data_IF_128856606384
#
_entry.id   IF_128856606384
#
_cell.length_a   1.000
_cell.length_b   1.000
_cell.length_c   1.000
_cell.angle_alpha   90.00
_cell.angle_beta   90.00
_cell.angle_gamma   90.00
#
_symmetry.space_group_name_H-M   'P 1'
#
loop_
_entity.id
_entity.type
_entity.pdbx_description
1 polymer ?
#
# COMPACT_ATOMS: atom_id res chain seq x y z
N UNK A 1 19.75 -1.45 10.72
CA UNK A 1 18.24 -2.27 11.10
C UNK A 1 18.14 -3.44 10.87
N UNK A 2 17.67 -4.43 11.19
CA UNK A 2 17.20 -5.74 10.80
C UNK A 2 15.72 -5.48 10.11
N UNK A 3 15.63 -5.75 8.55
CA UNK A 3 14.43 -5.81 8.37
C UNK A 3 13.52 -7.00 9.13
N UNK A 4 12.31 -7.01 9.17
CA UNK A 4 11.45 -7.09 9.51
C UNK A 4 11.04 -8.85 9.02
N UNK A 5 11.26 -9.16 7.80
CA UNK A 5 11.61 -10.26 6.88
C UNK A 5 12.42 -11.15 7.59
N UNK A 6 14.06 -10.47 7.51
CA UNK A 6 14.96 -11.25 8.38
C UNK A 6 14.57 -11.78 9.54
N UNK A 7 13.51 -11.03 10.39
CA UNK A 7 13.11 -11.75 11.69
C UNK A 7 12.35 -12.96 11.75
N UNK A 8 11.26 -12.72 10.57
CA UNK A 8 10.13 -13.87 10.37
C UNK A 8 11.32 -14.67 9.96
N UNK A 9 12.50 -14.93 9.29
CA UNK A 9 13.75 -15.83 8.67
C UNK A 9 14.11 -16.82 9.40
N UNK A 10 14.49 -15.63 11.17
CA UNK A 10 14.86 -16.07 12.72
C UNK A 10 13.86 -17.72 12.63
N UNK A 11 12.72 -17.17 12.25
CA UNK A 11 11.33 -18.14 13.10
C UNK A 11 11.42 -19.39 12.60
N UNK A 12 11.91 -19.42 11.14
CA UNK A 12 11.57 -19.88 9.97
C UNK A 12 10.70 -20.03 9.00
N UNK A 13 10.21 -18.97 8.86
CA UNK A 13 9.33 -18.33 7.88
C UNK A 13 9.86 -18.48 6.26
N UNK A 14 9.42 -19.08 5.04
CA UNK A 14 9.89 -18.33 3.83
C UNK A 14 9.09 -17.05 3.44
N UNK A 15 10.36 -16.37 2.91
CA UNK A 15 9.89 -14.95 3.09
C UNK A 15 9.59 -14.25 1.52
N UNK A 16 8.64 -14.01 1.34
CA UNK A 16 8.56 -13.24 0.08
C UNK A 16 8.05 -11.25 0.20
N UNK A 17 8.21 -10.57 -0.71
CA UNK A 17 8.10 -9.83 -1.00
C UNK A 17 7.17 -9.45 -2.52
N UNK A 18 5.72 -8.97 -2.61
CA UNK A 18 5.38 -8.46 -3.88
C UNK A 18 5.04 -7.11 -3.65
N UNK A 19 5.33 -6.05 -4.78
CA UNK A 19 5.16 -4.70 -5.00
C UNK A 19 6.21 -3.88 -4.54
N UNK A 20 5.64 -2.53 -4.01
CA UNK A 20 6.66 -1.58 -4.04
C UNK A 20 7.34 -1.68 -2.66
N UNK A 21 8.95 -0.89 -2.97
CA UNK A 21 9.67 -0.99 -1.84
C UNK A 21 10.04 0.55 -1.14
N UNK A 22 10.41 1.54 -1.97
CA UNK A 22 10.39 3.10 -1.17
C UNK A 22 10.86 2.62 0.17
N UNK A 23 12.00 2.48 0.51
CA UNK A 23 12.94 2.45 1.66
C UNK A 23 14.34 2.24 1.09
N UNK A 24 14.63 2.69 -0.16
CA UNK A 24 16.10 2.48 -0.37
C UNK A 24 16.66 1.55 -1.49
N UNK A 25 17.42 2.12 -2.05
CA UNK A 25 18.07 1.06 -2.60
C UNK A 25 19.68 1.58 -3.27
N UNK A 26 20.18 1.93 -2.92
CA UNK A 26 21.63 2.78 -3.13
C UNK A 26 22.62 1.32 -2.80
N UNK A 27 22.59 0.37 -2.52
CA UNK A 27 23.41 -0.73 -1.89
C UNK A 27 22.27 -1.66 -1.70
N UNK A 28 23.14 -3.39 -2.14
CA UNK A 28 22.42 -4.60 -2.01
C UNK A 28 21.31 -4.80 -0.93
N UNK A 29 22.38 -4.09 0.28
CA UNK A 29 21.74 -4.18 1.77
C UNK A 29 20.52 -3.28 2.29
N UNK A 30 20.49 -2.50 0.84
CA UNK A 30 19.26 -1.62 1.04
C UNK A 30 17.55 -2.26 0.44
N UNK A 31 18.12 -3.25 -0.42
CA UNK A 31 16.90 -3.91 -1.17
C UNK A 31 16.00 -4.80 -0.30
N UNK A 32 14.95 -5.32 -1.32
CA UNK A 32 14.10 -6.33 -0.50
C UNK A 32 15.39 -7.45 0.20
N UNK A 33 15.55 -8.53 -0.66
CA UNK A 33 16.53 -9.51 -0.70
C UNK A 33 17.69 -9.13 0.72
N UNK A 34 18.28 -7.69 0.37
CA UNK A 34 18.79 -7.52 1.95
C UNK A 34 18.61 -7.28 2.94
N UNK A 35 16.90 -6.88 2.81
CA UNK A 35 15.95 -7.04 4.30
C UNK A 35 15.50 -8.03 4.52
N UNK A 36 16.13 -9.08 3.82
CA UNK A 36 15.87 -10.77 4.34
C UNK A 36 14.55 -11.40 4.02
N UNK A 37 14.16 -10.80 2.83
CA UNK A 37 12.97 -11.37 1.60
C UNK A 37 14.12 -12.50 1.25
N UNK A 38 13.18 -13.88 0.55
CA UNK A 38 14.11 -14.96 -0.33
C UNK A 38 13.72 -14.56 -1.75
N UNK A 39 12.40 -13.91 -1.64
CA UNK A 39 12.06 -13.46 -2.81
C UNK A 39 11.15 -12.14 -3.01
N UNK A 40 11.49 -11.54 -4.24
CA UNK A 40 11.17 -10.42 -4.68
C UNK A 40 10.47 -10.07 -6.05
N UNK A 41 8.95 -10.01 -6.09
CA UNK A 41 8.74 -9.12 -7.67
C UNK A 41 8.13 -7.64 -7.48
N UNK A 42 8.61 -7.19 -7.83
CA UNK A 42 8.36 -5.21 -7.74
C UNK A 42 9.35 -4.28 -8.23
N UNK A 43 8.89 -2.73 -7.90
CA UNK A 43 9.54 -1.57 -8.13
C UNK A 43 10.60 -1.19 -6.98
N UNK A 44 11.24 -0.26 -7.02
CA UNK A 44 11.90 0.48 -5.89
C UNK A 44 11.46 1.80 -5.37
N UNK A 45 11.00 2.44 -6.18
CA UNK A 45 10.40 3.56 -6.51
C UNK A 45 9.44 4.32 -5.51
N UNK A 46 9.15 5.61 -5.70
CA UNK A 46 7.48 5.65 -4.51
C UNK A 46 6.67 5.73 -5.64
N UNK A 47 6.69 5.37 -7.44
CA UNK A 47 5.27 5.54 -8.30
C UNK A 47 6.03 4.97 -9.06
N UNK A 48 5.15 4.25 -9.96
CA UNK A 48 5.50 3.60 -11.43
C UNK A 48 4.02 3.81 -12.36
N UNK A 49 4.60 3.87 -13.87
CA UNK A 49 3.50 3.71 -14.63
C UNK A 49 3.02 2.02 -14.57
N UNK A 50 1.38 1.95 -14.18
CA UNK A 50 1.23 0.45 -14.18
C UNK A 50 1.06 -0.21 -15.59
N UNK A 51 1.42 0.19 -16.55
CA UNK A 51 1.21 -0.30 -17.90
C UNK A 51 2.85 -0.56 -18.36
N UNK A 52 2.85 0.83 -18.28
CA UNK A 52 4.78 0.90 -19.58
C UNK A 52 5.89 0.59 -18.29
N UNK A 53 5.44 0.69 -17.25
CA UNK A 53 6.35 0.29 -16.25
C UNK A 53 7.67 1.40 -15.98
N UNK A 54 7.45 2.20 -16.40
CA UNK A 54 8.51 3.20 -16.40
C UNK A 54 8.12 4.70 -15.73
N UNK A 55 9.02 5.50 -15.20
CA UNK A 55 8.70 6.65 -14.54
C UNK A 55 9.66 7.51 -15.27
N UNK A 56 8.22 8.73 -16.01
CA UNK A 56 8.97 9.59 -16.79
C UNK A 56 9.54 10.56 -15.58
N UNK A 57 11.17 10.92 -16.09
CA UNK A 57 12.47 11.70 -16.10
C UNK A 57 11.91 12.98 -15.91
N UNK A 58 10.40 13.43 -15.64
CA UNK A 58 9.79 15.01 -15.51
C UNK A 58 10.16 15.24 -13.99
N UNK A 59 9.49 13.81 -13.75
CA UNK A 59 8.67 14.00 -12.06
C UNK A 59 9.21 14.13 -10.98
N UNK A 60 10.42 12.29 -10.73
CA UNK A 60 11.66 12.45 -9.79
C UNK A 60 12.69 12.80 -10.06
N UNK A 61 13.46 13.49 -10.73
CA UNK A 61 14.74 13.87 -10.78
C UNK A 61 15.87 12.75 -10.35
N UNK A 62 15.96 11.67 -10.69
CA UNK A 62 17.38 10.96 -10.13
C UNK A 62 17.47 9.94 -11.29
N UNK A 63 18.69 8.80 -11.16
CA UNK A 63 19.47 8.86 -12.04
C UNK A 63 19.40 7.25 -12.52
N UNK A 64 19.35 7.35 -13.65
CA UNK A 64 19.44 5.54 -14.47
C UNK A 64 18.47 5.16 -14.69
N UNK A 65 18.11 4.89 -16.34
CA UNK A 65 17.06 4.42 -17.00
C UNK A 65 17.11 3.08 -17.21
N UNK A 66 18.11 1.92 -17.03
CA UNK A 66 18.04 0.89 -17.30
C UNK A 66 17.41 0.31 -16.14
N UNK A 67 17.67 0.57 -14.65
CA UNK A 67 17.43 -0.22 -13.62
C UNK A 67 16.24 -0.33 -12.86
N UNK A 68 15.04 0.04 -13.86
CA UNK A 68 13.57 0.03 -13.17
C UNK A 68 12.58 -0.82 -14.15
N UNK A 69 13.26 -1.38 -14.67
CA UNK A 69 13.03 -2.69 -15.43
C UNK A 69 12.15 -3.72 -14.09
N UNK A 70 11.69 -4.07 -13.12
CA UNK A 70 11.04 -5.19 -12.35
C UNK A 70 12.39 -6.14 -11.67
N UNK A 71 12.98 -5.97 -10.70
CA UNK A 71 13.74 -6.91 -10.36
C UNK A 71 13.78 -8.03 -9.46
N UNK A 72 13.83 -9.16 -9.89
CA UNK A 72 13.46 -10.39 -9.03
C UNK A 72 14.94 -10.83 -9.43
N UNK A 73 15.87 -10.76 -8.34
CA UNK A 73 17.15 -11.01 -8.96
C UNK A 73 17.44 -12.52 -7.88
N UNK A 74 16.21 -13.56 -7.90
CA UNK A 74 16.73 -14.95 -7.29
C UNK A 74 16.57 -15.63 -8.85
N UNK A 75 16.18 -15.24 -10.28
CA UNK A 75 16.32 -15.40 -10.99
C UNK A 75 17.34 -14.86 -11.96
N UNK A 76 18.66 -14.80 -11.76
CA UNK A 76 19.68 -14.19 -12.61
C UNK A 76 19.69 -14.87 -13.81
N UNK A 77 18.54 -15.94 -14.05
CA UNK A 77 19.40 -16.43 -15.65
C UNK A 77 17.82 -16.71 -16.74
N UNK A 78 16.54 -15.97 -15.94
CA UNK A 78 15.36 -16.35 -17.04
C UNK A 78 14.64 -14.71 -16.97
N UNK A 79 14.52 -13.86 -17.45
CA UNK A 79 13.41 -12.87 -17.40
C UNK A 79 12.11 -13.26 -17.22
N UNK A 80 11.00 -13.15 -15.83
CA UNK A 80 9.95 -14.05 -15.30
C UNK A 80 8.83 -13.19 -16.52
N UNK A 81 8.58 -13.94 -17.37
CA UNK A 81 7.34 -14.41 -18.10
C UNK A 81 6.54 -14.87 -16.82
N UNK A 82 5.62 -14.24 -16.03
CA UNK A 82 4.92 -14.92 -15.17
C UNK A 82 3.90 -16.25 -15.83
N UNK A 83 3.77 -16.97 -15.19
CA UNK A 83 3.25 -18.13 -15.79
C UNK A 83 1.86 -18.08 -15.47
N UNK A 84 1.28 -17.32 -16.61
CA UNK A 84 -0.16 -17.17 -16.87
C UNK A 84 -0.12 -17.98 -18.19
N UNK A 85 -1.46 -18.20 -17.78
CA UNK A 85 -1.63 -19.31 -19.02
C UNK A 85 -2.56 -18.58 -20.52
N UNK A 86 -1.68 -19.28 -21.33
CA UNK A 86 -1.75 -18.43 -23.26
C UNK A 86 -2.60 -17.86 -23.15
N UNK A 87 -4.12 -18.29 -22.37
CA UNK A 87 -5.54 -17.20 -22.50
C UNK A 87 -5.76 -16.37 -21.40
N UNK A 88 -4.82 -16.19 -20.62
CA UNK A 88 -5.17 -14.92 -19.79
C UNK A 88 -3.73 -14.06 -20.07
N UNK A 89 -2.38 -14.78 -20.86
CA UNK A 89 -1.33 -13.44 -21.31
C UNK A 89 -2.16 -13.00 -22.80
N UNK A 90 -2.71 -13.49 -23.12
CA UNK A 90 -3.94 -12.82 -24.39
C UNK A 90 -4.90 -11.91 -24.19
N UNK A 91 -5.31 -12.40 -22.98
CA UNK A 91 -6.27 -11.27 -22.27
C UNK A 91 -5.62 -9.86 -21.46
N UNK A 92 -4.37 -10.19 -21.35
CA UNK A 92 -3.72 -9.20 -20.62
C UNK A 92 -2.33 -8.40 -21.61
N UNK A 93 -2.94 -8.57 -22.98
CA UNK A 93 -1.74 -8.36 -24.19
C UNK A 93 -0.41 -8.40 -23.84
N UNK A 94 0.32 -9.80 -23.10
CA UNK A 94 1.35 -10.20 -23.15
C UNK A 94 1.73 -11.19 -23.99
N UNK A 95 1.21 -10.59 -25.39
CA UNK A 95 1.89 -11.92 -26.20
C UNK A 95 2.86 -11.30 -27.32
N UNK A 96 3.97 -12.44 -27.47
CA UNK A 96 5.16 -12.30 -28.40
C UNK A 96 4.64 -11.86 -30.06
N UNK A 97 3.81 -11.62 -30.03
CA UNK A 97 3.11 -11.35 -31.41
C UNK A 97 2.82 -10.16 -31.30
N UNK A 98 2.85 -9.45 -30.11
CA UNK A 98 2.90 -7.82 -29.91
C UNK A 98 3.64 -7.45 -30.21
N UNK A 99 3.98 -6.63 -31.33
CA UNK A 99 4.85 -5.78 -31.76
C UNK A 99 5.38 -4.21 -31.12
N UNK A 100 6.04 -4.48 -29.95
CA UNK A 100 6.55 -2.95 -29.66
C UNK A 100 6.85 -2.36 -30.64
N UNK A 101 6.62 -1.11 -31.15
CA UNK A 101 7.06 -0.52 -31.56
C UNK A 101 8.58 0.36 -31.20
N UNK A 102 8.97 0.40 -31.46
CA UNK A 102 10.20 0.58 -30.79
C UNK A 102 10.59 1.43 -32.21
N UNK A 103 10.19 1.98 -32.66
CA UNK A 103 10.99 3.17 -33.58
C UNK A 103 10.09 4.77 -33.59
N UNK A 104 10.88 5.70 -33.47
CA UNK A 104 10.49 6.91 -33.46
C UNK A 104 9.70 7.61 -32.00
N UNK A 105 9.77 8.91 -31.74
CA UNK A 105 9.02 9.81 -30.89
C UNK A 105 8.10 10.41 -31.82
N UNK A 106 7.14 9.54 -31.55
CA UNK A 106 5.91 9.90 -31.69
C UNK A 106 4.88 9.37 -30.46
N UNK A 107 4.33 10.42 -29.93
CA UNK A 107 3.97 10.75 -28.71
C UNK A 107 2.32 10.03 -29.44
N UNK A 108 1.79 9.03 -29.42
CA UNK A 108 0.63 8.75 -29.67
C UNK A 108 -0.37 9.83 -29.02
N UNK A 109 -1.50 10.54 -29.46
CA UNK A 109 -2.40 11.49 -28.45
C UNK A 109 -3.27 10.49 -28.41
N UNK A 110 -3.03 9.54 -27.07
CA UNK A 110 -4.02 8.81 -26.62
C UNK A 110 -4.91 9.68 -25.54
N UNK A 111 -6.04 9.06 -25.66
CA UNK A 111 -7.32 9.81 -24.94
C UNK A 111 -7.00 8.93 -23.66
N UNK A 112 -8.00 9.71 -22.55
CA UNK A 112 -7.74 8.98 -21.18
C UNK A 112 -8.14 7.40 -20.98
N UNK A 113 -8.65 6.96 -22.63
CA UNK A 113 -8.63 5.49 -22.24
C UNK A 113 -7.90 4.79 -22.54
N UNK A 114 -6.68 5.31 -23.08
CA UNK A 114 -5.61 4.76 -24.25
C UNK A 114 -5.89 4.44 -25.56
N UNK A 115 -6.65 4.48 -25.40
CA UNK A 115 -7.63 4.85 -27.17
C UNK A 115 -6.99 5.99 -27.94
N UNK A 116 -6.20 5.35 -29.35
CA UNK A 116 -5.51 6.88 -30.57
C UNK A 116 -6.71 7.87 -30.40
N UNK A 117 -6.44 9.30 -30.28
CA UNK A 117 -7.63 10.47 -30.48
C UNK A 117 -8.13 10.17 -32.05
N UNK A 118 -7.40 9.96 -32.84
CA UNK A 118 -7.35 10.03 -34.59
C UNK A 118 -8.00 8.78 -35.48
N UNK A 119 -8.09 8.01 -34.35
CA UNK A 119 -8.45 6.40 -34.66
C UNK A 119 -9.25 5.80 -33.40
N UNK A 120 -10.49 6.17 -33.07
CA UNK A 120 -11.37 5.48 -32.02
C UNK A 120 -11.20 4.12 -32.13
N UNK A 121 -11.21 3.36 -32.82
CA UNK A 121 -11.33 1.90 -33.21
C UNK A 121 -9.98 1.10 -32.52
N UNK A 122 -8.62 1.74 -32.65
CA UNK A 122 -7.58 1.56 -32.44
C UNK A 122 -7.26 2.21 -30.83
N UNK A 123 -6.97 1.01 -30.48
CA UNK A 123 -6.51 1.12 -29.35
C UNK A 123 -5.34 -0.03 -28.93
N UNK A 124 -4.78 0.62 -27.95
CA UNK A 124 -3.37 -0.35 -27.67
C UNK A 124 -4.12 -1.23 -27.04
N UNK A 125 -3.54 -2.69 -27.07
CA UNK A 125 -3.52 -4.01 -26.33
C UNK A 125 -2.92 -3.51 -25.22
N UNK A 126 -3.91 -3.59 -24.20
CA UNK A 126 -3.81 -4.15 -22.70
C UNK A 126 -2.05 -4.83 -22.66
N UNK A 127 -1.24 -3.81 -22.10
CA UNK A 127 -0.12 -4.17 -21.54
C UNK A 127 -0.31 -5.14 -20.16
N UNK A 128 0.88 -5.74 -19.65
CA UNK A 128 0.85 -6.32 -18.51
C UNK A 128 0.70 -5.50 -17.66
N UNK A 129 -0.35 -5.50 -17.37
CA UNK A 129 -1.25 -4.50 -15.69
C UNK A 129 -0.07 -5.04 -14.74
N UNK A 130 0.91 -3.77 -14.06
CA UNK A 130 1.54 -4.34 -13.26
C UNK A 130 1.08 -5.25 -11.94
N UNK A 131 -0.31 -4.73 -11.31
CA UNK A 131 -1.10 -5.21 -10.63
C UNK A 131 -1.57 -6.54 -10.63
N UNK A 132 -1.62 -6.82 -11.69
CA UNK A 132 -2.24 -7.83 -12.47
C UNK A 132 -1.09 -9.07 -12.38
N UNK A 133 0.41 -8.65 -12.84
CA UNK A 133 1.27 -9.59 -12.52
C UNK A 133 1.79 -9.67 -11.01
N UNK A 134 1.53 -8.83 -10.27
CA UNK A 134 1.57 -8.58 -8.94
C UNK A 134 0.89 -10.18 -7.97
N UNK A 135 -0.38 -10.00 -8.93
CA UNK A 135 -1.42 -10.80 -8.03
C UNK A 135 -1.14 -12.29 -8.56
N UNK A 136 -0.95 -12.59 -9.82
CA UNK A 136 -0.04 -13.65 -10.02
C UNK A 136 1.00 -14.26 -9.53
N UNK A 137 2.09 -13.36 -9.06
CA UNK A 137 2.87 -13.84 -8.20
C UNK A 137 2.69 -14.13 -6.85
N UNK A 138 1.71 -13.74 -6.15
CA UNK A 138 1.36 -13.89 -4.93
C UNK A 138 0.54 -15.14 -4.90
N UNK A 139 -0.49 -15.49 -5.47
CA UNK A 139 -1.13 -16.63 -6.05
C UNK A 139 -0.01 -17.67 -6.19
N UNK A 140 0.65 -17.75 -7.32
CA UNK A 140 1.44 -19.06 -7.62
C UNK A 140 2.74 -18.96 -6.31
N UNK A 141 2.76 -17.84 -5.24
CA UNK A 141 3.89 -18.08 -4.12
C UNK A 141 2.88 -18.80 -2.78
N UNK A 142 1.67 -18.51 -2.97
CA UNK A 142 0.52 -19.32 -1.72
C UNK A 142 -0.01 -20.39 -2.45
N UNK A 143 -0.21 -20.62 -3.76
CA UNK A 143 -0.29 -22.05 -3.91
C UNK A 143 0.73 -22.85 -4.22
N UNK A 144 1.90 -22.79 -4.34
CA UNK A 144 3.14 -23.55 -4.26
C UNK A 144 3.82 -23.83 -3.16
N UNK A 145 3.51 -23.24 -2.18
CA UNK A 145 3.93 -23.01 -0.62
C UNK A 145 4.30 -24.16 -0.07
N UNK A 146 5.16 -24.90 0.36
CA UNK A 146 5.65 -25.88 1.65
C UNK A 146 4.53 -25.71 2.47
N UNK A 147 3.32 -26.20 2.96
CA UNK A 147 2.70 -25.83 3.97
C UNK A 147 3.06 -26.47 5.75
N UNK A 148 4.37 -27.37 5.24
CA UNK A 148 5.37 -27.71 6.41
C UNK A 148 5.84 -26.33 7.16
N UNK A 149 6.21 -25.42 6.49
CA UNK A 149 6.98 -24.21 6.38
C UNK A 149 5.94 -23.52 6.75
N UNK A 150 6.51 -21.74 7.97
CA UNK A 150 5.62 -20.82 7.62
C UNK A 150 5.61 -19.51 6.45
N UNK A 151 5.07 -19.11 6.19
CA UNK A 151 4.66 -18.37 5.39
C UNK A 151 4.39 -16.53 5.61
N UNK A 152 5.92 -15.97 5.08
CA UNK A 152 5.41 -14.48 5.45
C UNK A 152 5.34 -13.97 4.16
N UNK A 153 4.23 -13.13 3.44
CA UNK A 153 3.88 -12.67 2.88
C UNK A 153 3.67 -10.72 2.89
N UNK A 154 4.44 -10.43 2.03
CA UNK A 154 4.62 -8.67 2.20
C UNK A 154 3.91 -8.13 1.23
N UNK A 155 2.58 -8.79 1.22
CA UNK A 155 2.41 -7.57 -0.31
C UNK A 155 2.12 -5.77 -0.04
N UNK A 156 2.86 -5.33 -0.67
CA UNK A 156 3.06 -3.85 -0.96
C UNK A 156 2.06 -3.38 -2.00
N UNK A 157 0.67 -3.47 -1.99
CA UNK A 157 0.23 -2.60 -3.60
C UNK A 157 0.80 -1.08 -4.03
N UNK A 158 1.00 -1.10 -5.31
CA UNK A 158 0.97 0.32 -5.71
C UNK A 158 0.04 0.97 -5.69
N UNK A 159 -1.15 0.17 -5.94
CA UNK A 159 -2.90 0.79 -5.77
C UNK A 159 -2.92 1.49 -3.91
N UNK A 160 -3.35 2.49 -3.66
CA UNK A 160 -4.33 3.12 -5.09
C UNK A 160 -3.04 4.75 -5.40
N UNK A 161 -2.05 4.46 -5.89
CA UNK A 161 -1.36 6.02 -6.42
C UNK A 161 -1.52 6.45 -7.33
N UNK A 162 -1.10 7.17 -7.54
CA UNK A 162 -0.67 7.61 -8.72
C UNK A 162 -0.20 7.54 -9.42
N UNK A 163 0.39 7.50 -10.78
CA UNK A 163 -0.80 7.78 -11.67
C UNK A 163 -2.12 7.09 -11.62
N UNK A 164 -3.51 7.62 -11.78
CA UNK A 164 -4.79 6.82 -11.54
C UNK A 164 -5.27 6.17 -12.89
N UNK A 165 -4.87 4.89 -12.87
CA UNK A 165 -4.66 3.80 -14.60
C UNK A 165 -5.38 2.94 -14.06
N UNK A 166 -6.24 2.00 -14.42
CA UNK A 166 -6.63 1.02 -14.29
C UNK A 166 -7.58 0.50 -15.88
N UNK A 167 -7.49 -1.17 -15.33
CA UNK A 167 -8.42 -1.60 -16.73
C UNK A 167 -9.73 -1.17 -16.40
N UNK A 168 -9.64 -1.12 -18.12
CA UNK A 168 -11.32 -0.63 -18.55
C UNK A 168 -12.73 -1.52 -18.12
N UNK A 169 -12.25 -2.57 -17.61
CA UNK A 169 -13.53 -3.70 -17.49
C UNK A 169 -14.09 -3.38 -15.82
N UNK A 170 -12.99 -2.16 -15.17
CA UNK A 170 -13.22 -2.25 -14.40
C UNK A 170 -14.42 -0.83 -13.59
N UNK A 171 -13.94 0.52 -14.83
CA UNK A 171 -14.37 0.97 -15.03
C UNK A 171 -15.69 0.89 -15.03
N UNK A 172 -16.39 -0.40 -16.26
CA UNK A 172 -17.70 -0.31 -16.60
C UNK A 172 -18.08 -0.91 -15.43
N UNK A 173 -17.70 -1.69 -14.70
CA UNK A 173 -17.95 -2.34 -13.09
C UNK A 173 -18.20 -1.22 -11.88
N UNK A 174 -18.04 -0.67 -12.03
CA UNK A 174 -17.92 0.59 -10.90
C UNK A 174 -19.11 1.29 -11.36
N UNK A 175 -18.96 1.67 -12.60
CA UNK A 175 -20.19 2.42 -13.27
C UNK A 175 -21.32 1.33 -13.03
N UNK A 176 -21.50 0.34 -13.27
CA UNK A 176 -22.43 -0.91 -13.28
C UNK A 176 -23.14 -0.89 -11.67
N UNK A 177 -22.33 -1.18 -10.87
CA UNK A 177 -22.29 -0.92 -9.51
C UNK A 177 -23.10 0.35 -8.96
N UNK A 178 -22.28 1.80 -9.17
CA UNK A 178 -22.97 2.67 -8.73
C UNK A 178 -24.34 2.94 -9.36
N UNK A 179 -24.71 2.72 -10.94
CA UNK A 179 -25.67 2.67 -11.42
C UNK A 179 -26.75 1.80 -10.49
N UNK A 180 -26.38 0.67 -10.36
CA UNK A 180 -27.38 -0.02 -9.20
C UNK A 180 -27.82 -0.08 -8.00
N UNK A 181 -26.53 0.78 -7.39
CA UNK A 181 -26.71 1.15 -5.70
C UNK A 181 -28.02 2.16 -5.73
N UNK A 182 -28.89 3.00 -6.01
CA UNK A 182 -30.31 3.84 -6.17
C UNK A 182 -29.05 5.02 -4.90
N UNK A 183 -27.45 5.07 -4.88
CA UNK A 183 -27.05 5.72 -3.82
C UNK A 183 -27.33 7.37 -4.45
N UNK A 184 -27.95 8.66 -3.96
CA UNK A 184 -27.80 9.86 -4.49
C UNK A 184 -25.88 10.36 -4.97
N UNK A 185 -25.89 10.80 -6.18
CA UNK A 185 -24.86 11.76 -6.48
C UNK A 185 -24.55 12.60 -5.67
N UNK A 186 -24.20 12.92 -4.55
CA UNK A 186 -23.99 13.97 -3.31
C UNK A 186 -23.10 15.05 -4.19
N UNK A 187 -22.04 14.49 -4.29
CA UNK A 187 -20.60 15.20 -4.96
C UNK A 187 -20.33 14.36 -6.48
N UNK A 188 -19.89 15.21 -7.47
CA UNK A 188 -19.12 15.25 -8.61
C UNK A 188 -18.15 13.46 -8.60
N UNK A 189 -19.03 13.12 -9.49
CA UNK A 189 -18.67 11.30 -9.94
C UNK A 189 -17.30 12.45 -11.27
N UNK A 190 -15.98 13.01 -10.42
CA UNK A 190 -15.38 12.81 -11.46
C UNK A 190 -14.97 12.30 -11.96
N UNK A 191 -13.86 12.13 -13.24
CA UNK A 191 -13.22 11.54 -13.96
C UNK A 191 -12.24 10.58 -12.56
N UNK A 192 -11.33 11.87 -12.12
CA UNK A 192 -10.68 11.18 -11.31
C UNK A 192 -11.02 10.31 -9.58
N UNK A 193 -12.24 10.52 -9.47
CA UNK A 193 -12.38 9.81 -8.42
C UNK A 193 -13.76 8.74 -9.18
N UNK A 194 -14.03 8.18 -10.24
CA UNK A 194 -14.19 7.25 -10.71
C UNK A 194 -13.31 5.78 -11.04
N UNK A 195 -11.79 6.39 -11.77
CA UNK A 195 -11.23 6.28 -11.69
C UNK A 195 -10.55 5.76 -9.98
N UNK A 196 -10.29 6.26 -8.87
CA UNK A 196 -10.11 5.74 -7.66
C UNK A 196 -11.13 4.96 -6.95
N UNK A 197 -12.16 4.94 -7.28
CA UNK A 197 -12.77 3.76 -7.22
C UNK A 197 -13.19 2.52 -8.04
N UNK A 198 -12.93 2.47 -9.03
CA UNK A 198 -12.33 1.39 -9.83
C UNK A 198 -11.17 0.89 -9.31
N UNK A 199 -10.25 1.22 -9.14
CA UNK A 199 -8.86 0.87 -8.40
C UNK A 199 -8.97 0.29 -7.41
N UNK A 200 -9.99 0.85 -6.63
CA UNK A 200 -10.47 0.32 -5.00
C UNK A 200 -11.00 -0.93 -5.11
N UNK A 201 -11.64 -1.12 -6.33
CA UNK A 201 -12.63 -2.06 -6.63
C UNK A 201 -11.56 -3.21 -7.20
N UNK A 202 -10.36 -3.20 -8.03
CA UNK A 202 -9.54 -4.00 -8.15
C UNK A 202 -8.63 -4.27 -7.11
N UNK A 203 -8.06 -3.73 -6.66
CA UNK A 203 -7.12 -4.30 -5.07
C UNK A 203 -8.44 -5.14 -4.04
N UNK A 204 -9.85 -4.56 -4.08
CA UNK A 204 -10.67 -5.47 -3.13
C UNK A 204 -10.82 -7.06 -3.82
N UNK A 205 -11.10 -7.35 -5.12
CA UNK A 205 -10.73 -8.10 -5.79
C UNK A 205 -9.65 -8.64 -5.81
N UNK A 206 -8.76 -8.63 -6.08
CA UNK A 206 -7.11 -9.44 -5.79
C UNK A 206 -7.23 -9.91 -4.26
N UNK A 207 -7.42 -8.83 -3.37
CA UNK A 207 -7.45 -9.56 -2.48
C UNK A 207 -8.21 -10.79 -2.03
N UNK A 208 -9.47 -10.67 -2.40
CA UNK A 208 -10.32 -11.77 -3.06
C UNK A 208 -10.55 -13.38 -3.00
N UNK A 209 -9.16 -13.00 -4.19
CA UNK A 209 -8.47 -14.04 -4.50
C UNK A 209 -7.42 -14.52 -4.14
N UNK A 210 -6.59 -13.45 -2.65
CA UNK A 210 -5.76 -14.47 -1.99
C UNK A 210 -6.03 -15.16 -1.23
N UNK A 211 -7.38 -14.90 -0.35
CA UNK A 211 -8.24 -15.04 0.35
C UNK A 211 -9.00 -16.55 0.08
N UNK A 212 -9.12 -16.72 -1.36
CA UNK A 212 -9.73 -17.74 -1.77
C UNK A 212 -8.13 -18.78 -2.13
N UNK A 213 -7.19 -18.49 -2.61
CA UNK A 213 -6.43 -19.63 -2.62
C UNK A 213 -5.85 -19.58 -1.31
N UNK A 214 -5.80 -19.13 -0.07
CA UNK A 214 -5.29 -19.38 1.24
C UNK A 214 -6.24 -20.68 2.01
N UNK A 215 -7.50 -20.27 0.90
CA UNK A 215 -8.78 -21.10 1.71
C UNK A 215 -8.34 -22.56 0.97
N UNK A 216 -8.33 -22.22 -0.60
CA UNK A 216 -7.99 -23.68 -1.36
C UNK A 216 -6.76 -24.61 -0.89
N UNK A 217 -5.40 -24.07 -0.26
CA UNK A 217 -4.36 -24.21 0.02
C UNK A 217 -4.59 -25.01 1.96
N UNK A 218 -5.82 -24.49 2.37
CA UNK A 218 -5.82 -25.28 3.65
C UNK A 218 -4.99 -24.85 4.57
N UNK A 219 -4.60 -23.42 3.94
CA UNK A 219 -3.78 -22.38 5.72
C UNK A 219 -4.72 -21.49 5.71
N UNK A 220 -5.67 -20.71 5.48
CA UNK A 220 -6.24 -19.83 6.19
C UNK A 220 -7.05 -19.72 7.33
N UNK A 221 -7.23 -21.12 7.72
CA UNK A 221 -7.46 -21.11 9.34
C UNK A 221 -6.20 -20.76 10.25
N UNK A 222 -5.08 -20.46 9.77
CA UNK A 222 -3.87 -20.79 10.42
C UNK A 222 -2.78 -19.40 10.03
N UNK A 223 -3.43 -18.64 9.37
CA UNK A 223 -3.01 -17.22 9.09
C UNK A 223 -3.41 -15.85 9.33
N UNK A 224 -2.68 -14.94 9.78
CA UNK A 224 -2.79 -13.64 10.17
C UNK A 224 -3.05 -12.83 9.12
N UNK A 225 -3.49 -12.37 8.79
CA UNK A 225 -3.45 -10.94 7.53
C UNK A 225 -3.90 -9.88 8.17
N UNK A 226 -2.98 -8.88 7.91
CA UNK A 226 -2.61 -7.64 8.28
C UNK A 226 -3.18 -6.48 7.10
N UNK A 227 -4.38 -5.97 7.29
CA UNK A 227 -4.43 -4.87 6.09
C UNK A 227 -4.18 -3.57 6.66
N UNK A 228 -3.11 -2.48 5.78
CA UNK A 228 -3.14 -1.21 6.32
C UNK A 228 -2.49 -0.39 5.46
N UNK A 229 -3.06 0.83 5.04
CA UNK A 229 -2.52 2.14 4.59
C UNK A 229 -1.05 2.32 4.91
N UNK A 230 -0.25 3.22 4.31
CA UNK A 230 0.88 4.01 4.67
C UNK A 230 0.75 5.09 5.25
N UNK A 231 -0.36 5.69 4.44
CA UNK A 231 -0.79 7.02 4.62
C UNK A 231 -2.19 7.63 4.35
N UNK A 232 -2.78 8.60 4.62
CA UNK A 232 -4.16 8.91 4.37
C UNK A 232 -3.93 9.16 3.09
N UNK A 233 -5.42 9.47 2.46
CA UNK A 233 -5.87 9.82 0.74
C UNK A 233 -4.93 10.57 0.65
N UNK A 234 -5.04 10.90 -0.80
CA UNK A 234 -4.54 12.24 -1.36
C UNK A 234 -5.97 13.01 -2.04
N UNK A 235 -5.04 14.22 -1.80
CA UNK A 235 -6.23 15.54 -1.62
C UNK A 235 -5.67 16.30 -2.79
N UNK A 236 -4.70 16.34 -3.39
CA UNK A 236 -4.22 16.85 -4.74
C UNK A 236 -4.33 15.81 -5.89
N UNK A 237 -5.09 16.66 -6.68
CA UNK A 237 -4.84 16.55 -8.03
C UNK A 237 -3.93 15.49 -8.95
N UNK A 238 -4.00 14.75 -9.47
CA UNK A 238 -4.76 14.09 -10.14
C UNK A 238 -5.39 13.05 -8.84
N UNK A 239 -4.80 12.74 -7.70
CA UNK A 239 -5.37 11.89 -7.13
C UNK A 239 -6.97 12.52 -6.87
N UNK A 240 -7.78 11.23 -6.04
CA UNK A 240 -8.92 11.96 -5.50
C UNK A 240 -9.95 10.72 -4.94
N UNK A 241 -8.59 10.56 -3.21
CA UNK A 241 -9.25 10.10 -2.14
C UNK A 241 -9.91 10.49 -1.53
N UNK A 242 -10.40 10.22 -0.62
CA UNK A 242 -11.62 10.78 0.35
C UNK A 242 -11.78 9.79 1.70
N UNK A 243 -11.35 11.12 2.89
CA UNK A 243 -10.78 10.83 4.81
C UNK A 243 -11.98 11.60 4.98
N UNK A 244 -13.06 12.10 4.48
CA UNK A 244 -14.32 12.51 5.52
C UNK A 244 -14.73 10.93 6.25
N UNK A 245 -14.94 11.27 7.83
CA UNK A 245 -14.56 12.88 8.26
C UNK A 245 -13.98 12.87 9.26
N UNK A 246 -12.47 12.79 8.54
CA UNK A 246 -11.38 13.08 9.05
C UNK A 246 -10.78 14.55 8.49
N UNK A 247 -10.07 15.39 9.34
CA UNK A 247 -9.24 16.58 8.83
C UNK A 247 -8.26 16.19 7.75
N UNK A 248 -7.73 16.87 6.96
CA UNK A 248 -6.65 16.78 5.83
C UNK A 248 -6.53 15.08 5.35
N UNK A 249 -5.42 15.12 5.08
CA UNK A 249 -5.10 13.91 3.83
C UNK A 249 -3.29 13.85 3.81
N UNK A 250 -2.98 13.06 3.17
CA UNK A 250 -1.62 12.28 2.52
C UNK A 250 -0.76 13.69 2.71
N UNK A 251 0.16 14.35 3.44
CA UNK A 251 0.92 15.40 3.55
C UNK A 251 0.52 16.25 5.04
N UNK A 252 -0.09 15.96 5.44
CA UNK A 252 -0.11 16.46 6.52
C UNK A 252 -0.85 15.55 7.86
N UNK A 253 -0.60 16.67 9.28
CA UNK A 253 -0.62 15.79 10.45
C UNK A 253 -1.97 15.88 11.01
N UNK A 254 -2.96 15.92 10.30
CA UNK A 254 -4.74 15.86 10.83
C UNK A 254 -4.49 14.56 10.34
N UNK A 255 -5.92 14.40 11.05
CA UNK A 255 -6.45 12.84 11.34
C UNK A 255 -6.19 12.11 10.07
N UNK A 256 -7.16 12.57 8.90
CA UNK A 256 -7.12 12.39 7.40
C UNK A 256 -5.68 11.81 6.59
N UNK A 257 -4.59 12.63 7.31
CA UNK A 257 -2.68 12.21 6.85
C UNK A 257 -2.45 10.96 7.27
N UNK A 258 -2.90 10.57 8.34
CA UNK A 258 -2.06 9.74 9.13
C UNK A 258 -2.98 8.74 9.77
N UNK A 259 -4.49 8.90 10.18
CA UNK A 259 -5.13 8.03 10.73
C UNK A 259 -5.71 7.08 9.92
N UNK A 260 -5.42 6.19 9.19
CA UNK A 260 -4.98 5.02 8.17
C UNK A 260 -6.20 3.76 8.22
N UNK A 261 -6.91 3.36 7.13
CA UNK A 261 -8.03 2.18 7.04
C UNK A 261 -6.85 0.99 7.62
N UNK A 262 -7.57 0.27 8.53
CA UNK A 262 -6.64 -0.70 8.89
C UNK A 262 -7.75 -2.10 9.48
N UNK A 263 -6.95 -3.26 9.16
CA UNK A 263 -8.02 -4.58 9.71
C UNK A 263 -7.18 -5.60 10.54
N UNK A 264 -7.00 -6.50 11.33
CA UNK A 264 -6.94 -7.90 10.84
C UNK A 264 -7.70 -8.98 10.72
N UNK A 265 -6.90 -10.04 10.20
CA UNK A 265 -8.34 -10.77 9.67
C UNK A 265 -7.26 -12.23 9.68
N UNK A 266 -8.26 -13.16 8.93
CA UNK A 266 -7.28 -14.74 9.07
C UNK A 266 -8.10 -15.88 9.92
N UNK A 267 -7.85 -16.91 9.97
CA UNK A 267 -8.22 -17.96 10.70
C UNK A 267 -7.59 -17.57 12.31
N UNK A 268 -6.18 -17.12 12.19
CA UNK A 268 -5.50 -16.99 13.68
C UNK A 268 -6.41 -16.03 14.09
N UNK A 269 -7.50 -15.33 14.23
CA UNK A 269 -8.24 -14.07 15.07
C UNK A 269 -8.94 -14.95 15.56
N UNK A 270 -8.92 -15.08 16.88
CA UNK A 270 -10.11 -15.59 18.01
C UNK A 270 -11.02 -15.30 17.03
N UNK A 271 -12.17 -16.23 17.66
CA UNK A 271 -13.38 -15.87 17.46
C UNK A 271 -14.39 -15.36 17.99
N UNK A 272 -14.42 -14.89 19.02
CA UNK A 272 -14.70 -13.69 20.09
C UNK A 272 -14.23 -12.30 19.48
N UNK A 273 -13.23 -12.14 18.72
CA UNK A 273 -12.35 -10.74 17.95
C UNK A 273 -13.42 -10.49 16.47
N UNK A 274 -13.65 -11.68 15.61
CA UNK A 274 -13.81 -11.42 14.68
C UNK A 274 -15.16 -10.65 14.27
N UNK A 275 -15.31 -9.34 13.33
CA UNK A 275 -16.13 -8.28 13.53
C UNK A 275 -16.34 -7.52 14.37
N UNK A 276 -15.29 -7.49 15.88
CA UNK A 276 -15.32 -6.56 16.78
C UNK A 276 -14.30 -5.27 16.14
N UNK A 277 -14.36 -4.10 16.76
CA UNK A 277 -13.76 -3.18 16.55
C UNK A 277 -12.60 -2.35 17.72
N UNK A 278 -11.64 -2.73 17.22
CA UNK A 278 -10.38 -2.07 18.39
C UNK A 278 -10.58 -0.75 18.57
N UNK A 279 -10.51 -0.18 19.53
CA UNK A 279 -10.56 0.98 20.51
C UNK A 279 -9.16 1.86 20.73
N UNK A 280 -8.06 0.98 20.86
CA UNK A 280 -6.88 1.57 21.38
C UNK A 280 -6.44 2.08 19.87
N UNK A 281 -4.83 2.47 20.33
CA UNK A 281 -3.98 3.19 19.34
C UNK A 281 -3.01 2.16 19.10
N UNK A 282 -2.36 1.58 17.39
CA UNK A 282 -1.91 1.05 17.15
C UNK A 282 -0.95 1.69 15.98
N UNK A 283 0.39 1.96 16.10
CA UNK A 283 1.01 2.23 14.75
C UNK A 283 1.50 1.52 13.85
N UNK A 284 1.80 1.70 12.13
CA UNK A 284 2.40 1.02 11.82
C UNK A 284 3.82 0.27 12.18
N UNK A 285 4.55 1.23 13.15
CA UNK A 285 5.54 0.75 13.46
C UNK A 285 5.71 -0.41 14.46
N UNK A 286 4.46 -0.86 14.91
CA UNK A 286 4.20 -1.53 16.35
C UNK A 286 4.08 -3.03 15.42
N UNK A 287 3.52 -2.97 14.25
CA UNK A 287 3.77 -4.39 13.85
C UNK A 287 4.72 -5.54 13.48
N UNK A 288 6.25 -4.56 13.50
CA UNK A 288 7.66 -4.90 14.01
C UNK A 288 7.61 -5.63 15.34
N UNK A 289 7.56 -5.10 16.16
CA UNK A 289 7.43 -5.83 17.32
C UNK A 289 5.97 -7.12 17.73
N UNK A 290 5.33 -6.28 17.28
CA UNK A 290 4.13 -7.28 17.70
C UNK A 290 4.43 -8.70 16.34
N UNK A 291 4.59 -9.00 15.36
CA UNK A 291 5.28 -10.03 14.69
C UNK A 291 5.99 -10.60 15.07
N UNK A 292 7.40 -9.86 15.52
CA UNK A 292 8.55 -10.54 15.96
C UNK A 292 8.33 -11.43 17.26
N UNK A 293 7.30 -10.73 17.76
CA UNK A 293 6.91 -11.57 19.47
C UNK A 293 5.54 -13.09 19.06
N UNK A 294 5.03 -12.33 18.34
CA UNK A 294 4.21 -13.95 17.87
C UNK A 294 5.09 -15.01 17.44
N UNK A 295 5.90 -14.29 16.37
CA UNK A 295 6.62 -15.75 16.38
C UNK A 295 7.78 -16.08 16.89
N UNK A 296 7.87 -15.79 18.07
CA UNK A 296 8.60 -15.56 19.32
C UNK A 296 10.30 -15.58 19.06
N UNK A 297 10.74 -14.58 18.43
CA UNK A 297 12.00 -14.08 17.79
C UNK A 297 12.32 -12.33 18.40
N UNK A 298 13.20 -12.09 19.40
CA UNK A 298 13.35 -10.81 19.89
C UNK A 298 13.40 -9.79 19.32
N UNK A 299 12.69 -8.76 19.40
CA UNK A 299 12.43 -7.09 19.25
C UNK A 299 13.42 -6.70 19.03
N UNK A 300 15.00 -7.06 19.89
CA UNK A 300 16.17 -6.12 19.57
C UNK A 300 16.62 -5.94 18.17
N UNK A 301 17.71 -4.70 18.32
CA UNK A 301 17.97 -5.06 16.74
C UNK A 301 19.78 -4.73 16.80
N UNK A 302 20.24 -6.35 16.88
CA UNK A 302 21.88 -6.27 17.12
C UNK A 302 22.27 -5.22 15.71
N UNK A 303 22.41 -5.13 14.98
CA UNK A 303 22.79 -4.37 13.65
C UNK A 303 22.70 -2.88 13.95
N UNK A 304 21.68 -2.84 14.57
CA UNK A 304 21.37 -1.46 14.92
C UNK A 304 22.57 -0.94 16.08
N UNK A 305 22.74 -2.04 17.12
CA UNK A 305 23.12 -1.72 18.63
C UNK A 305 24.77 -1.46 17.94
N UNK A 306 25.07 -2.49 16.98
CA UNK A 306 26.31 -2.67 16.14
C UNK A 306 27.34 -1.15 15.91
N UNK A 307 25.71 -1.15 15.07
CA UNK A 307 26.11 0.52 14.20
C UNK A 307 26.49 1.73 15.16
N UNK A 308 25.21 1.98 16.08
CA UNK A 308 25.72 2.79 17.43
C UNK A 308 27.13 2.73 17.81
N UNK A 309 27.94 1.19 18.11
CA UNK A 309 29.15 1.69 18.45
C UNK A 309 30.14 2.18 17.46
N UNK A 310 30.12 2.07 15.83
CA UNK A 310 31.09 2.84 15.23
C UNK A 310 30.26 4.46 15.07
N UNK A 311 29.33 5.08 15.37
CA UNK A 311 28.76 5.97 15.50
C UNK A 311 29.31 6.85 16.72
N UNK A 312 29.43 5.70 18.32
CA UNK A 312 29.92 7.03 19.61
C UNK A 312 31.42 6.65 18.74
N UNK A 313 31.98 5.70 18.32
CA UNK A 313 33.84 5.93 18.33
C UNK A 313 33.79 7.00 16.94
N UNK A 314 32.90 7.52 16.29
CA UNK A 314 33.38 8.82 15.34
C UNK A 314 32.76 10.15 15.66
N UNK A 315 31.76 10.34 16.96
CA UNK A 315 31.44 11.20 17.61
C UNK A 315 29.93 11.68 16.84
N UNK A 316 29.45 10.86 16.23
CA UNK A 316 28.16 10.95 15.56
C UNK A 316 26.66 10.79 16.07
N UNK A 317 25.69 11.03 15.95
CA UNK A 317 24.21 10.83 16.51
C UNK A 317 24.02 9.42 16.27
N UNK A 318 23.60 8.81 17.55
CA UNK A 318 23.41 7.31 17.28
C UNK A 318 21.83 7.33 16.83
N UNK A 319 21.96 5.96 16.27
CA UNK A 319 20.39 5.68 15.90
C UNK A 319 19.60 5.53 17.02
N UNK A 320 17.95 5.63 16.64
CA UNK A 320 17.17 5.62 17.90
C UNK A 320 17.18 4.15 17.76
N UNK A 321 16.67 3.71 19.33
CA UNK A 321 15.79 2.05 20.00
C UNK A 321 14.60 2.20 18.60
N UNK A 322 14.03 0.81 18.70
CA UNK A 322 13.34 0.18 17.86
C UNK A 322 11.83 0.56 18.49
N UNK A 323 11.36 2.11 17.96
CA UNK A 323 9.75 2.47 18.47
C UNK A 323 8.28 1.50 18.73
N UNK A 324 8.64 0.50 17.76
CA UNK A 324 7.55 -0.85 17.57
C UNK A 324 7.58 -1.31 19.37
N UNK A 325 5.97 -1.46 19.40
CA UNK A 325 5.76 -2.21 21.05
C UNK A 325 4.64 -3.45 20.29
N UNK A 326 5.23 -4.22 21.09
CA UNK A 326 4.13 -5.28 21.24
C UNK A 326 3.00 -5.32 21.27
N UNK A 327 1.70 -5.31 20.13
CA UNK A 327 0.17 -5.17 20.50
C UNK A 327 -0.91 -5.88 20.80
N UNK A 328 -0.28 -7.57 20.14
CA UNK A 328 -1.14 -8.70 20.10
C UNK A 328 -2.31 -9.23 21.07
N UNK A 329 -1.64 -9.45 21.92
CA UNK A 329 -2.65 -9.23 23.38
C UNK A 329 -3.12 -8.05 23.83
N UNK A 330 -2.92 -6.87 23.64
CA UNK A 330 -3.75 -6.09 23.56
C UNK A 330 -5.25 -5.91 22.28
N UNK A 331 -4.50 -6.24 20.83
CA UNK A 331 -5.74 -6.40 19.90
C UNK A 331 -6.50 -7.24 20.51
N UNK A 332 -6.67 -8.58 21.23
CA UNK A 332 -7.44 -9.83 21.29
C UNK A 332 -8.21 -9.19 22.73
N UNK A 333 -7.31 -8.38 24.00
CA UNK A 333 -8.10 -8.38 25.25
C UNK A 333 -8.95 -6.78 25.26
N UNK A 334 -8.92 -6.12 23.45
CA UNK A 334 -9.07 -4.94 23.60
C UNK A 334 -8.73 -4.00 24.60
N UNK A 335 -7.92 -3.76 24.59
CA UNK A 335 -6.71 -3.09 25.76
C UNK A 335 -5.92 -2.42 24.93
N UNK A 336 -6.38 -0.72 25.15
CA UNK A 336 -5.07 0.32 24.77
C UNK A 336 -3.34 0.25 25.35
N UNK A 337 -2.91 -0.55 24.33
CA UNK A 337 -1.64 -0.54 24.79
C UNK A 337 -0.54 0.44 24.66
N UNK A 338 -1.24 1.50 24.07
CA UNK A 338 -0.39 2.67 23.77
C UNK A 338 -0.52 3.88 25.18
N UNK A 339 -0.13 3.82 26.10
CA UNK A 339 -0.86 4.65 27.40
C UNK A 339 0.65 6.44 27.59
N UNK A 340 1.21 5.98 26.50
CA UNK A 340 2.22 7.59 26.25
C UNK A 340 2.37 7.87 25.36
N UNK A 341 3.14 9.05 24.99
CA UNK A 341 2.95 9.47 23.72
C UNK A 341 3.36 8.63 22.58
N UNK A 342 2.87 9.16 21.43
CA UNK A 342 3.29 8.54 20.65
C UNK A 342 3.57 9.87 19.25
N UNK A 343 5.17 9.94 19.25
CA UNK A 343 5.25 11.60 18.18
C UNK A 343 5.03 10.79 16.93
N UNK A 344 4.18 11.51 15.91
CA UNK A 344 4.12 11.93 14.79
C UNK A 344 5.24 11.99 13.71
N UNK A 345 4.89 13.19 13.87
CA UNK A 345 6.67 14.28 13.45
C UNK A 345 7.01 15.12 14.73
N UNK A 346 7.55 15.66 14.22
CA UNK A 346 8.26 17.45 14.71
C UNK A 346 7.44 18.28 15.52
N UNK A 347 6.11 18.33 14.44
CA UNK A 347 4.89 19.81 14.81
C UNK A 347 3.92 18.40 15.23
N UNK A 348 3.77 16.97 15.07
CA UNK A 348 1.69 16.50 15.66
C UNK A 348 2.61 15.68 16.99
N UNK A 349 2.08 15.30 18.12
CA UNK A 349 2.20 14.53 19.02
C UNK A 349 0.71 13.72 19.50
N UNK A 350 0.61 12.54 19.56
CA UNK A 350 -0.50 11.73 20.10
C UNK A 350 -0.32 11.56 21.30
N UNK A 351 -1.26 11.65 22.30
CA UNK A 351 -1.58 11.10 23.50
C UNK A 351 -2.96 10.73 23.83
N UNK A 352 -3.28 9.52 23.50
CA UNK A 352 -4.69 8.70 23.60
C UNK A 352 -5.28 9.46 24.81
N UNK A 353 -6.31 9.76 24.99
CA UNK A 353 -7.48 10.42 23.53
C UNK A 353 -6.86 11.64 22.87
N UNK A 354 -5.81 12.49 23.01
CA UNK A 354 -5.69 13.54 22.72
C UNK A 354 -4.50 13.79 21.80
N UNK A 355 -4.77 14.45 20.71
CA UNK A 355 -3.67 15.27 19.84
C UNK A 355 -3.35 16.67 19.81
N UNK A 356 -2.03 16.61 19.77
CA UNK A 356 -1.66 18.16 19.62
C UNK A 356 -0.88 18.35 18.33
N UNK A 357 -1.49 19.07 17.41
CA UNK A 357 -0.44 19.08 16.01
C UNK A 357 -0.26 21.23 16.33
N UNK A 358 0.82 21.13 15.85
CA UNK A 358 1.31 22.95 15.88
C UNK A 358 2.10 23.04 14.88
N UNK A 359 2.33 24.36 13.92
CA UNK A 359 2.39 24.72 13.33
C UNK A 359 1.61 24.74 11.69
N UNK A 360 2.20 24.92 10.67
CA UNK A 360 1.25 25.01 9.18
C UNK A 360 1.11 23.49 8.58
N UNK A 361 0.19 22.89 8.16
CA UNK A 361 -0.19 22.31 7.94
C UNK A 361 -0.75 22.35 6.29
N UNK A 362 -0.55 21.31 5.27
CA UNK A 362 -1.32 20.88 4.57
C UNK A 362 -2.77 20.70 4.49
N UNK A 363 -3.27 21.03 3.19
CA UNK A 363 -4.94 20.56 3.51
C UNK A 363 -5.58 20.54 4.65
N UNK A 364 -5.70 21.96 5.51
CA UNK A 364 -5.68 21.87 6.68
C UNK A 364 -7.48 22.21 6.63
N UNK A 365 -8.18 20.96 6.11
CA UNK A 365 -9.81 21.30 5.76
C UNK A 365 -10.60 19.96 5.94
N UNK A 366 -11.77 20.14 5.94
CA UNK A 366 -12.27 18.36 5.74
C UNK A 366 -12.84 18.53 4.60
N UNK A 367 -12.99 17.26 3.59
CA UNK A 367 -13.69 17.11 2.85
C UNK A 367 -15.07 17.07 2.82
N UNK A 368 -15.76 16.59 2.50
CA UNK A 368 -17.61 15.99 2.65
C UNK A 368 -17.61 14.65 2.38
N UNK A 369 -18.89 14.19 2.93
CA UNK A 369 -19.09 12.41 2.21
C UNK A 369 -18.98 12.66 0.66
N UNK A 370 -18.50 11.90 0.26
CA UNK A 370 -18.67 11.21 -1.02
C UNK A 370 -19.19 10.08 -2.03
N UNK A 371 -20.02 10.55 -3.13
CA UNK A 371 -20.49 9.50 -3.38
C UNK A 371 -19.64 8.50 -4.30
N UNK A 372 -19.82 6.37 -4.05
CA UNK A 372 -20.88 6.19 -4.05
C UNK A 372 -20.84 5.72 -2.16
N UNK A 373 -21.63 6.96 -1.20
CA UNK A 373 -21.33 6.00 -0.07
C UNK A 373 -23.09 5.71 0.83
N UNK A 374 -23.21 5.01 1.40
CA UNK A 374 -24.36 4.29 2.10
C UNK A 374 -24.36 4.92 3.51
N UNK A 375 -23.17 5.79 3.85
CA UNK A 375 -23.52 6.36 4.90
C UNK A 375 -23.71 7.56 5.89
N UNK A 376 -24.19 8.40 4.97
CA UNK A 376 -24.41 9.63 5.20
C UNK A 376 -25.56 11.20 4.42
N UNK A 377 -26.13 11.69 5.19
CA UNK A 377 -27.19 12.65 5.05
C UNK A 377 -26.42 14.25 4.37
N UNK A 378 -26.77 14.42 3.09
CA UNK A 378 -26.30 15.16 2.29
C UNK A 378 -26.63 16.58 2.66
N UNK A 379 -25.76 17.18 3.94
CA UNK A 379 -26.28 18.50 4.99
C UNK A 379 -24.94 19.21 5.41
N UNK A 380 -23.52 19.03 4.79
CA UNK A 380 -22.58 19.68 5.33
C UNK A 380 -21.85 20.24 4.29
N UNK A 381 -21.68 21.43 3.75
CA UNK A 381 -21.04 21.89 2.12
C UNK A 381 -19.73 22.41 2.74
N UNK A 382 -18.85 22.72 1.99
CA UNK A 382 -17.70 23.44 1.83
C UNK A 382 -17.90 24.67 2.28
N UNK A 383 -16.87 25.15 3.04
CA UNK A 383 -16.35 26.80 2.72
C UNK A 383 -14.50 26.10 2.85
N UNK A 384 -13.98 26.61 2.25
CA UNK A 384 -12.28 26.64 2.02
C UNK A 384 -11.97 27.57 2.51
N UNK A 385 -11.76 27.84 3.49
CA UNK A 385 -10.56 28.67 4.07
C UNK A 385 -9.44 27.90 5.23
N UNK A 386 -8.01 28.37 4.55
CA UNK A 386 -7.01 28.50 4.96
C UNK A 386 -6.92 28.92 6.31
N UNK A 387 -7.19 27.87 7.21
CA UNK A 387 -7.12 28.64 8.66
C UNK A 387 -5.73 27.80 8.96
N UNK A 388 -4.63 28.85 8.85
CA UNK A 388 -3.36 28.68 9.40
C UNK A 388 -3.65 28.46 11.04
N UNK A 389 -3.73 27.07 11.84
CA UNK A 389 -3.76 27.16 13.49
C UNK A 389 -2.44 26.58 13.42
N UNK A 390 -1.67 27.88 14.72
CA UNK A 390 0.13 27.79 15.29
C UNK A 390 -0.43 26.63 16.47
N UNK A 391 -1.67 26.42 16.86
CA UNK A 391 -1.14 24.95 17.84
C UNK A 391 -3.33 24.89 18.00
N UNK A 392 -3.04 23.19 17.86
CA UNK A 392 -4.45 22.72 17.94
C UNK A 392 -4.45 21.86 18.78
N UNK A 393 -5.53 21.38 19.76
CA UNK A 393 -5.24 19.83 20.53
C UNK A 393 -6.96 19.63 19.95
N UNK A 394 -6.62 18.34 20.26
CA UNK A 394 -7.67 17.49 19.39
C UNK A 394 -8.46 16.86 20.20
N UNK A 395 -9.65 16.27 20.64
CA UNK A 395 -9.83 15.09 21.43
C UNK A 395 -10.21 13.80 20.09
N UNK A 396 -10.00 12.89 20.54
CA UNK A 396 -10.18 11.76 19.38
C UNK A 396 -11.53 11.31 19.88
N UNK A 397 -11.87 11.28 21.21
CA UNK A 397 -13.02 10.03 21.34
C UNK A 397 -14.59 10.81 21.59
#
# INVERSE_FOLDING_TARGET
MTGLAEKMQHAGYQTHLVGKWDVGMATPLHTPLGKGYDSWLGYFQDANDYWQESVPFALTGSLDICLNKFRDFSLYNRTYRAGVTEAVARELGCDANVRHVQEKAIKPQVNATGCNQDDPDYCLPDGCFEEAMFNQYALKIIREHNRHQPLFLFYSFHLLHTPLQIPESYLHEIDSLVAQSGIPHIIPWTQNRRLYAAMTLYMDSMVGNLIAALKERQMYEDTLIVFAADNGGPLYEPGSANNWPLKGGKYSDWEGGVRTNAFVSGGFVPPARRGAKFSGVISIADWYATLSTIVGVPVHDEKAEEANKYLVQNGLPLLPPVDGRPQWENIVGDINGRKDALHLSPEALLWWPFKLVTGQHLYSFHQGPVSPNRTTDARHWLHAYEFSVDVSVVSLV
#
